data_IF_897094907404
#
_entry.id   IF_897094907404
#
_cell.length_a   1.000
_cell.length_b   1.000
_cell.length_c   1.000
_cell.angle_alpha   90.00
_cell.angle_beta   90.00
_cell.angle_gamma   90.00
#
_symmetry.space_group_name_H-M   'P 1'
#
loop_
_entity.id
_entity.type
_entity.pdbx_description
1 polymer ?
#
# COMPACT_ATOMS: atom_id res chain seq x y z
N UNK A 1 -3.80 19.84 -27.62
CA UNK A 1 -5.20 19.06 -26.96
C UNK A 1 -5.56 19.61 -25.71
N UNK A 2 -6.81 20.55 -25.69
CA UNK A 2 -7.18 21.28 -24.56
C UNK A 2 -7.19 19.91 -23.26
N UNK A 3 -6.85 20.19 -22.45
CA UNK A 3 -7.78 19.61 -21.47
C UNK A 3 -8.56 21.35 -20.92
N UNK A 4 -9.48 20.66 -20.95
CA UNK A 4 -10.90 21.80 -20.55
C UNK A 4 -10.84 21.95 -18.87
N UNK A 5 -10.82 23.69 -18.79
CA UNK A 5 -10.27 23.83 -17.34
C UNK A 5 -11.68 23.98 -16.75
N UNK A 6 -12.12 22.97 -15.69
CA UNK A 6 -13.65 23.94 -15.14
C UNK A 6 -13.53 25.27 -14.46
N UNK A 7 -14.46 25.49 -14.37
CA UNK A 7 -14.91 27.09 -13.55
C UNK A 7 -14.17 27.05 -12.73
N UNK A 8 -13.94 28.24 -11.91
CA UNK A 8 -12.80 27.90 -9.85
C UNK A 8 -13.72 27.38 -9.11
N UNK A 9 -14.82 27.29 -9.43
CA UNK A 9 -15.88 26.71 -7.93
C UNK A 9 -16.02 25.02 -8.17
N UNK A 10 -16.03 24.54 -9.37
CA UNK A 10 -16.22 23.28 -9.59
C UNK A 10 -15.11 22.35 -8.61
N UNK A 11 -13.61 23.35 -8.86
CA UNK A 11 -11.94 22.96 -8.71
C UNK A 11 -12.22 23.15 -7.03
N UNK A 12 -13.21 23.84 -6.53
CA UNK A 12 -13.36 23.87 -5.34
C UNK A 12 -14.03 22.85 -4.64
N UNK A 13 -15.43 22.68 -4.96
CA UNK A 13 -16.46 21.55 -4.51
C UNK A 13 -15.43 20.35 -4.94
N UNK A 14 -14.79 20.02 -5.76
CA UNK A 14 -13.75 18.70 -6.11
C UNK A 14 -12.64 18.46 -4.51
N UNK A 15 -12.13 19.86 -4.86
CA UNK A 15 -11.32 19.89 -3.48
C UNK A 15 -11.56 19.18 -2.33
N UNK A 16 -12.62 19.61 -2.17
CA UNK A 16 -13.36 19.80 -0.60
C UNK A 16 -13.75 18.37 -0.19
N UNK A 17 -14.20 17.69 -1.67
CA UNK A 17 -14.57 16.11 -1.43
C UNK A 17 -13.66 15.47 -1.38
N UNK A 18 -12.60 15.46 -2.11
CA UNK A 18 -10.82 14.84 -1.85
C UNK A 18 -10.40 14.95 -0.40
N UNK A 19 -10.58 15.99 0.17
CA UNK A 19 -9.75 16.37 1.33
C UNK A 19 -10.71 15.31 2.61
N UNK A 20 -11.94 15.64 2.21
CA UNK A 20 -12.87 14.94 2.92
C UNK A 20 -12.59 13.03 2.67
N UNK A 21 -12.25 12.39 1.62
CA UNK A 21 -12.11 11.42 0.94
C UNK A 21 -10.82 11.05 2.09
N UNK A 22 -9.82 11.73 1.79
CA UNK A 22 -8.73 11.62 2.36
C UNK A 22 -8.32 11.56 4.00
N UNK A 23 -9.19 12.43 4.86
CA UNK A 23 -9.32 12.35 5.93
C UNK A 23 -10.02 11.16 6.33
N UNK A 24 -11.46 10.46 5.84
CA UNK A 24 -12.14 9.29 6.31
C UNK A 24 -11.47 8.48 5.57
N UNK A 25 -10.42 8.06 4.70
CA UNK A 25 -9.43 6.92 4.06
C UNK A 25 -8.71 7.22 5.09
N UNK A 26 -7.70 7.95 5.97
CA UNK A 26 -6.61 8.51 6.67
C UNK A 26 -7.17 7.80 8.08
N UNK A 27 -8.41 7.82 8.96
CA UNK A 27 -9.19 7.61 10.15
C UNK A 27 -9.47 5.83 9.83
N UNK A 28 -10.40 5.33 8.35
CA UNK A 28 -10.12 4.40 8.48
C UNK A 28 -9.11 3.18 8.44
N UNK A 29 -7.75 3.66 7.89
CA UNK A 29 -6.14 2.87 7.54
C UNK A 29 -5.97 3.10 9.07
N UNK A 30 -6.10 4.00 10.15
CA UNK A 30 -5.17 3.95 11.57
C UNK A 30 -6.29 2.93 12.27
N UNK A 31 -7.59 3.02 11.94
CA UNK A 31 -8.25 2.10 12.99
C UNK A 31 -8.03 0.81 12.43
N UNK A 32 -8.12 0.56 11.14
CA UNK A 32 -7.68 -0.49 10.59
C UNK A 32 -6.71 -1.54 11.48
N UNK A 33 -5.40 -0.23 10.91
CA UNK A 33 -4.19 -0.66 11.66
C UNK A 33 -3.86 -1.29 12.85
N UNK A 34 -4.72 -0.59 14.00
CA UNK A 34 -5.25 -0.57 15.40
C UNK A 34 -5.74 -2.15 15.25
N UNK A 35 -6.71 -2.34 14.73
CA UNK A 35 -7.81 -3.46 14.89
C UNK A 35 -6.84 -4.55 14.43
N UNK A 36 -5.90 -4.71 13.41
CA UNK A 36 -4.99 -5.45 12.92
C UNK A 36 -3.76 -5.96 14.20
N UNK A 37 -3.32 -4.76 14.43
CA UNK A 37 -2.04 -5.05 15.62
C UNK A 37 -2.74 -6.01 16.77
N UNK A 38 -4.01 -5.78 17.52
CA UNK A 38 -4.50 -5.93 18.34
C UNK A 38 -5.19 -7.71 18.30
N UNK A 39 -5.47 -7.56 16.81
CA UNK A 39 -6.26 -9.15 16.59
C UNK A 39 -4.96 -9.98 16.65
N UNK A 40 -3.98 -9.45 15.70
CA UNK A 40 -2.55 -10.34 15.50
C UNK A 40 -1.63 -10.94 16.57
N UNK A 41 -1.73 -9.76 17.33
CA UNK A 41 -0.24 -9.41 18.48
C UNK A 41 -0.89 -9.61 19.99
N UNK A 42 -1.74 -9.20 19.75
CA UNK A 42 -2.94 -9.48 21.33
C UNK A 42 -3.97 -10.46 21.46
N UNK A 43 -3.93 -10.96 20.76
CA UNK A 43 -4.79 -12.41 20.61
C UNK A 43 -4.17 -14.20 20.66
N UNK A 44 -4.03 -14.87 21.58
CA UNK A 44 -3.64 -16.48 21.27
C UNK A 44 -4.26 -17.16 19.85
N UNK A 45 -5.28 -17.15 19.24
CA UNK A 45 -5.35 -17.66 17.93
C UNK A 45 -4.92 -16.90 16.87
N UNK A 46 -4.66 -15.48 17.01
CA UNK A 46 -3.87 -14.23 16.09
C UNK A 46 -2.17 -14.97 15.61
N UNK A 47 -1.74 -14.58 17.00
CA UNK A 47 -0.33 -15.69 17.35
C UNK A 47 -0.37 -17.18 16.81
N UNK A 48 -1.20 -17.92 16.97
CA UNK A 48 -1.35 -19.25 16.50
C UNK A 48 -1.81 -19.30 14.94
N UNK A 49 -2.73 -18.55 14.04
CA UNK A 49 -2.81 -18.70 13.28
C UNK A 49 -1.40 -18.51 12.09
N UNK A 50 -0.86 -16.77 12.52
CA UNK A 50 0.35 -16.44 11.84
C UNK A 50 1.19 -17.30 11.93
N UNK A 51 1.93 -17.93 13.25
CA UNK A 51 3.12 -19.09 12.70
C UNK A 51 2.86 -20.14 12.06
N UNK A 52 1.28 -20.54 12.32
CA UNK A 52 1.11 -21.61 11.37
C UNK A 52 1.28 -21.79 9.97
N UNK A 53 1.28 -20.26 9.38
CA UNK A 53 1.43 -19.38 8.23
C UNK A 53 2.39 -19.52 8.06
N UNK A 54 3.50 -19.43 8.83
CA UNK A 54 4.63 -19.02 9.11
C UNK A 54 5.45 -20.81 8.57
N UNK A 55 4.99 -21.70 9.52
CA UNK A 55 5.94 -22.93 9.34
C UNK A 55 4.83 -23.68 7.88
N UNK A 56 3.97 -23.21 7.39
CA UNK A 56 3.07 -23.56 6.20
C UNK A 56 4.35 -23.06 5.01
N UNK A 57 4.97 -22.05 5.17
CA UNK A 57 5.68 -21.84 4.70
C UNK A 57 7.04 -22.66 3.78
N UNK A 58 7.57 -23.26 4.55
CA UNK A 58 8.54 -24.44 5.06
C UNK A 58 8.36 -25.58 3.82
N UNK A 59 6.78 -25.46 3.68
CA UNK A 59 6.46 -26.70 2.67
C UNK A 59 6.64 -25.79 0.85
N UNK A 60 7.36 -24.55 1.03
CA UNK A 60 7.57 -23.86 -0.41
C UNK A 60 9.22 -24.72 -1.00
N UNK A 61 8.49 -24.80 -2.41
CA UNK A 61 10.10 -25.43 -3.02
C UNK A 61 10.97 -24.64 -2.72
N UNK A 62 12.26 -25.61 -2.78
CA UNK A 62 12.95 -24.32 -2.52
C UNK A 62 13.42 -23.36 -3.89
N UNK A 63 13.12 -23.46 -5.13
CA UNK A 63 13.58 -22.75 -6.07
C UNK A 63 12.38 -21.35 -5.95
N UNK A 64 11.38 -21.14 -5.59
CA UNK A 64 10.54 -20.15 -5.58
C UNK A 64 11.48 -19.41 -3.54
N UNK A 65 11.68 -20.14 -2.76
CA UNK A 65 12.49 -19.70 -1.78
C UNK A 65 13.29 -18.75 -2.33
N UNK A 66 14.66 -19.32 -2.71
CA UNK A 66 15.52 -18.27 -3.27
C UNK A 66 14.96 -17.46 -4.29
N UNK A 67 14.29 -17.10 -4.83
CA UNK A 67 13.43 -16.38 -5.83
C UNK A 67 13.40 -15.10 -4.86
N UNK A 68 12.26 -15.73 -3.99
CA UNK A 68 11.56 -14.64 -3.03
C UNK A 68 13.17 -14.14 -2.58
N UNK A 69 13.77 -14.76 -1.70
CA UNK A 69 15.39 -14.25 -1.08
C UNK A 69 16.08 -13.19 -1.54
N UNK A 70 16.56 -13.83 -3.09
CA UNK A 70 17.05 -12.88 -4.28
C UNK A 70 16.19 -11.43 -4.71
N UNK A 71 15.00 -11.80 -4.81
CA UNK A 71 13.67 -10.47 -4.63
C UNK A 71 14.43 -9.31 -3.95
N UNK A 72 14.26 -10.06 -2.29
CA UNK A 72 13.90 -9.06 -1.08
C UNK A 72 15.33 -8.63 -1.20
N UNK A 73 16.33 -9.33 -1.18
CA UNK A 73 18.11 -8.54 -1.08
C UNK A 73 18.43 -7.40 -1.96
N UNK A 74 17.85 -7.48 -3.04
CA UNK A 74 17.50 -5.94 -3.70
C UNK A 74 17.23 -4.94 -3.29
N UNK A 75 16.42 -5.03 -2.00
CA UNK A 75 15.48 -4.19 -1.71
C UNK A 75 16.61 -3.91 -0.64
N UNK A 76 17.05 -2.38 -0.38
CA UNK A 76 17.87 -2.24 0.64
C UNK A 76 17.99 -0.54 0.55
N UNK A 77 18.57 -0.33 1.94
CA UNK A 77 18.84 1.13 1.77
C UNK A 77 19.02 2.16 0.67
N UNK A 78 19.81 1.82 -0.21
CA UNK A 78 20.29 1.89 -1.37
C UNK A 78 19.40 2.21 -2.17
N UNK A 79 18.57 1.03 -2.71
CA UNK A 79 17.99 1.29 -3.82
C UNK A 79 16.04 1.81 -3.28
N UNK A 80 16.27 1.72 -1.92
CA UNK A 80 15.03 3.03 -1.40
C UNK A 80 15.69 4.22 -1.33
N UNK A 81 16.61 4.87 -1.44
CA UNK A 81 17.47 6.65 -1.32
C UNK A 81 17.41 6.37 -2.60
N UNK A 82 17.47 5.32 -3.72
CA UNK A 82 17.37 5.58 -5.53
C UNK A 82 15.65 6.28 -5.56
N UNK A 83 15.09 5.22 -5.33
CA UNK A 83 13.49 5.54 -5.56
C UNK A 83 13.35 6.65 -5.15
N UNK A 84 13.77 7.00 -3.34
CA UNK A 84 13.49 8.38 -3.45
C UNK A 84 13.77 9.71 -4.15
N UNK A 85 14.91 9.60 -4.50
CA UNK A 85 16.18 10.71 -5.40
C UNK A 85 14.96 10.46 -6.55
N UNK A 86 15.04 9.38 -7.38
CA UNK A 86 13.80 9.42 -8.60
C UNK A 86 12.58 10.13 -8.58
N UNK A 87 11.94 9.91 -7.61
CA UNK A 87 10.54 10.50 -7.20
C UNK A 87 10.87 12.06 -7.54
N UNK A 88 11.67 12.39 -6.58
CA UNK A 88 12.16 13.72 -5.96
C UNK A 88 12.46 14.38 -7.29
N UNK A 89 13.59 13.82 -8.29
CA UNK A 89 13.81 14.41 -9.68
C UNK A 89 12.70 14.43 -10.68
N UNK A 90 11.76 13.25 -10.49
CA UNK A 90 10.45 13.59 -11.01
C UNK A 90 9.68 15.04 -10.71
N UNK A 91 9.54 15.15 -9.57
CA UNK A 91 8.93 16.17 -9.04
C UNK A 91 9.85 17.76 -9.65
N UNK A 92 10.58 17.66 -9.64
CA UNK A 92 11.85 18.71 -9.78
C UNK A 92 11.51 18.98 -11.01
N UNK A 93 11.88 18.28 -11.93
CA UNK A 93 11.52 18.21 -13.55
C UNK A 93 10.15 18.73 -14.24
N UNK A 94 9.29 18.56 -13.22
CA UNK A 94 7.68 19.42 -13.52
C UNK A 94 8.16 20.29 -12.94
N UNK A 95 9.13 21.59 -12.58
CA UNK A 95 9.57 22.52 -11.70
C UNK A 95 8.86 22.50 -10.55
N UNK A 96 8.26 21.54 -9.63
CA UNK A 96 7.15 21.71 -8.59
C UNK A 96 7.86 20.83 -7.57
N UNK A 97 8.39 22.15 -6.86
CA UNK A 97 9.42 21.80 -5.46
C UNK A 97 8.25 20.70 -4.40
N UNK A 98 7.67 21.22 -4.18
CA UNK A 98 5.96 20.66 -3.22
C UNK A 98 6.00 19.81 -3.83
N UNK A 99 5.59 19.11 -4.61
CA UNK A 99 5.41 17.73 -5.27
C UNK A 99 6.27 16.88 -5.16
N UNK A 100 7.62 17.00 -5.00
CA UNK A 100 9.14 16.34 -4.86
C UNK A 100 8.67 16.22 -3.48
N UNK A 101 8.83 17.00 -2.45
CA UNK A 101 9.05 17.33 -1.16
C UNK A 101 7.71 16.11 -0.73
N UNK A 102 6.39 16.32 -1.16
CA UNK A 102 4.89 15.44 -1.06
C UNK A 102 5.62 13.77 -1.36
N UNK A 103 6.27 13.83 -2.54
CA UNK A 103 6.86 12.49 -2.84
C UNK A 103 7.66 11.59 -1.61
N UNK A 104 8.46 12.27 -1.99
CA UNK A 104 9.83 11.84 -1.22
C UNK A 104 9.15 11.80 0.16
N UNK A 105 8.76 12.43 0.86
CA UNK A 105 7.86 12.45 2.17
C UNK A 105 7.14 11.14 2.74
N UNK A 106 6.30 11.20 1.40
CA UNK A 106 5.61 9.61 1.59
C UNK A 106 6.78 8.49 1.67
N UNK A 107 7.76 8.46 0.93
CA UNK A 107 8.52 7.36 0.93
C UNK A 107 9.06 7.19 2.50
N UNK A 108 9.86 8.73 2.80
CA UNK A 108 11.06 8.32 4.17
C UNK A 108 9.62 8.74 5.44
N UNK A 109 8.74 9.23 5.50
CA UNK A 109 7.93 9.48 6.54
C UNK A 109 7.19 8.18 6.37
N UNK A 110 7.05 7.33 5.81
CA UNK A 110 6.16 5.98 5.74
C UNK A 110 7.31 4.89 6.45
N UNK A 111 8.76 4.65 6.08
CA UNK A 111 9.61 4.00 6.60
C UNK A 111 9.86 4.66 7.96
N UNK A 112 10.19 6.06 8.35
CA UNK A 112 10.58 6.23 9.62
C UNK A 112 9.39 5.86 10.54
N UNK A 113 7.85 5.98 10.62
CA UNK A 113 6.74 5.78 11.19
C UNK A 113 7.00 4.23 11.25
N UNK A 114 7.32 3.54 10.25
CA UNK A 114 7.20 1.63 10.04
C UNK A 114 8.35 1.37 11.28
N UNK A 115 9.42 2.05 11.22
CA UNK A 115 10.87 1.46 11.83
C UNK A 115 10.45 2.15 13.67
N UNK A 116 9.73 3.14 13.85
CA UNK A 116 9.33 3.47 15.24
C UNK A 116 8.21 2.59 15.55
N UNK A 117 7.30 2.22 14.79
CA UNK A 117 6.40 1.64 15.46
C UNK A 117 6.56 0.17 15.49
N UNK A 118 7.69 -0.16 14.67
CA UNK A 118 8.34 -1.85 14.84
C UNK A 118 9.52 -2.09 16.06
N UNK A 119 9.79 -1.21 15.96
CA UNK A 119 11.30 -1.04 17.07
C UNK A 119 11.02 -0.31 18.33
N UNK A 120 9.68 0.63 18.46
CA UNK A 120 9.72 2.01 19.78
C UNK A 120 8.81 1.57 20.35
N UNK A 121 7.51 1.60 19.25
CA UNK A 121 5.67 1.51 19.99
C UNK A 121 5.04 0.32 20.37
N UNK A 122 5.18 -0.67 19.08
CA UNK A 122 4.91 -1.73 19.20
C UNK A 122 5.54 -2.85 19.73
N UNK A 123 4.46 -3.57 21.20
CA UNK A 123 5.13 -5.16 21.70
C UNK A 123 4.70 -5.93 21.22
N UNK A 124 5.59 -7.10 21.28
CA UNK A 124 4.30 -8.44 20.80
C UNK A 124 4.21 -9.15 22.19
N UNK A 125 3.46 -8.97 23.21
CA UNK A 125 3.22 -10.23 23.87
C UNK A 125 3.42 -11.68 24.02
N UNK A 126 4.42 -12.37 24.46
CA UNK A 126 4.33 -14.01 24.45
C UNK A 126 3.44 -15.06 24.89
N UNK A 127 1.91 -14.93 23.84
CA UNK A 127 0.57 -15.98 24.63
C UNK A 127 0.90 -16.94 24.67
N UNK A 128 1.68 -17.94 23.43
CA UNK A 128 1.86 -18.92 23.15
C UNK A 128 3.27 -19.16 23.83
N UNK A 129 3.41 -20.92 24.16
CA UNK A 129 4.09 -21.52 24.66
C UNK A 129 4.92 -22.16 23.63
N UNK A 130 5.89 -21.37 22.72
CA UNK A 130 6.33 -21.87 21.74
C UNK A 130 7.87 -21.02 21.75
N UNK A 131 9.01 -21.67 21.13
CA UNK A 131 10.68 -20.89 21.65
C UNK A 131 10.54 -19.93 19.65
N UNK A 132 9.79 -20.06 18.97
CA UNK A 132 9.79 -19.42 17.86
C UNK A 132 8.64 -18.48 17.47
N UNK A 133 9.29 -17.29 16.58
CA UNK A 133 8.90 -16.23 16.04
C UNK A 133 8.11 -15.33 17.18
N UNK A 134 8.86 -14.85 18.47
CA UNK A 134 8.41 -14.45 19.60
C UNK A 134 8.55 -12.90 19.22
N UNK A 135 9.68 -12.50 18.48
CA UNK A 135 9.97 -11.12 18.22
C UNK A 135 8.57 -10.20 17.41
N UNK A 136 8.42 -9.22 17.59
CA UNK A 136 7.75 -8.28 16.60
C UNK A 136 8.14 -7.95 15.63
N UNK A 137 7.54 -8.45 14.48
CA UNK A 137 7.97 -7.76 13.11
C UNK A 137 7.05 -7.09 12.22
N UNK A 138 6.05 -6.53 12.67
CA UNK A 138 4.84 -5.40 12.77
C UNK A 138 5.31 -4.33 12.74
N UNK A 139 5.06 -3.11 11.84
CA UNK A 139 4.68 -3.45 10.45
C UNK A 139 5.82 -3.67 9.38
N UNK A 140 5.32 -4.52 8.63
CA UNK A 140 6.89 -4.98 7.03
C UNK A 140 7.49 -4.06 6.24
N UNK A 141 8.93 -3.65 6.87
CA UNK A 141 9.32 -2.65 6.14
C UNK A 141 9.74 -2.32 4.57
N UNK A 142 9.58 -3.67 3.84
CA UNK A 142 9.78 -4.13 2.58
C UNK A 142 8.30 -3.84 2.09
N UNK A 143 7.15 -3.82 2.60
CA UNK A 143 6.10 -3.75 2.16
C UNK A 143 5.81 -2.48 2.29
N UNK A 144 5.95 -1.53 3.18
CA UNK A 144 6.26 -0.32 3.58
C UNK A 144 7.03 0.55 2.33
N UNK A 145 8.16 -0.29 1.82
CA UNK A 145 9.22 0.75 0.81
C UNK A 145 8.25 0.20 -0.37
N UNK A 146 7.85 -0.62 -0.54
CA UNK A 146 6.85 -0.62 -2.15
C UNK A 146 6.01 0.02 -2.03
N UNK A 147 4.99 -0.01 -0.91
CA UNK A 147 3.61 0.44 -1.07
C UNK A 147 4.08 2.08 -1.19
N UNK A 148 4.63 2.44 -0.31
CA UNK A 148 5.13 4.17 -0.95
C UNK A 148 5.88 4.96 -1.95
N UNK A 149 6.51 4.11 -2.63
CA UNK A 149 7.23 4.36 -3.98
C UNK A 149 5.87 4.50 -4.83
N UNK A 150 5.05 2.86 -4.88
CA UNK A 150 4.10 2.97 -5.89
C UNK A 150 3.19 4.45 -5.36
N UNK A 151 2.82 4.95 -3.82
CA UNK A 151 1.73 5.91 -3.79
C UNK A 151 2.52 7.02 -4.00
N UNK A 152 3.90 7.12 -3.29
CA UNK A 152 4.55 8.79 -4.24
C UNK A 152 4.57 8.76 -5.60
N UNK A 153 4.84 8.20 -6.40
CA UNK A 153 4.86 7.58 -7.97
C UNK A 153 3.40 8.11 -8.58
N UNK A 154 2.18 7.67 -7.97
CA UNK A 154 1.08 8.33 -8.38
C UNK A 154 1.01 9.82 -8.10
N UNK A 155 1.64 9.90 -6.96
CA UNK A 155 1.49 12.28 -6.50
C UNK A 155 2.29 12.86 -7.60
N UNK A 156 3.10 12.28 -8.16
CA UNK A 156 4.17 12.97 -8.78
C UNK A 156 3.88 12.45 -10.40
N UNK A 157 3.28 11.81 -10.51
CA UNK A 157 2.88 10.79 -12.06
C UNK A 157 1.80 12.27 -12.81
N UNK A 158 1.76 12.32 -14.10
CA UNK A 158 0.70 13.65 -14.75
C UNK A 158 -0.01 11.84 -14.59
N UNK A 159 -1.56 12.51 -14.74
CA UNK A 159 -2.99 11.72 -14.78
C UNK A 159 -2.95 10.98 -15.93
N UNK A 160 -2.26 11.28 -17.17
CA UNK A 160 -2.30 10.40 -18.16
C UNK A 160 -1.57 8.95 -18.39
N UNK A 161 -0.11 8.88 -17.41
CA UNK A 161 0.70 8.14 -16.90
C UNK A 161 0.37 7.01 -15.92
N UNK A 162 -0.62 8.04 -14.96
CA UNK A 162 -1.10 7.21 -13.64
C UNK A 162 -1.70 5.53 -13.95
N UNK A 163 -2.10 5.49 -15.05
CA UNK A 163 -2.65 3.94 -15.11
C UNK A 163 -1.31 2.78 -15.50
N UNK A 164 -0.54 3.60 -16.29
CA UNK A 164 0.69 2.71 -16.89
C UNK A 164 1.90 2.37 -15.29
N UNK A 165 2.27 3.64 -14.78
CA UNK A 165 2.83 3.85 -13.24
C UNK A 165 1.85 2.65 -12.55
N UNK A 166 0.66 2.61 -12.44
CA UNK A 166 0.20 1.85 -11.69
C UNK A 166 0.07 0.17 -12.05
N UNK A 167 -0.01 0.12 -13.45
CA UNK A 167 0.22 -1.31 -13.61
C UNK A 167 1.75 -2.18 -13.17
N UNK A 168 2.78 -1.24 -13.69
CA UNK A 168 4.16 -1.53 -12.93
C UNK A 168 4.00 -1.44 -11.71
N UNK A 169 3.82 -0.25 -10.86
CA UNK A 169 4.44 -0.30 -9.58
C UNK A 169 3.11 -1.65 -8.84
N UNK A 170 2.31 -1.43 -9.04
CA UNK A 170 1.29 -2.42 -8.12
C UNK A 170 2.10 -3.67 -8.23
N UNK A 171 2.20 -4.21 -9.43
CA UNK A 171 2.99 -5.38 -9.55
C UNK A 171 3.88 -5.72 -9.20
N UNK A 172 4.59 -4.95 -8.87
CA UNK A 172 5.92 -4.98 -8.20
C UNK A 172 5.40 -5.14 -6.44
N UNK A 173 5.15 -4.02 -6.32
CA UNK A 173 4.84 -3.85 -4.94
C UNK A 173 4.04 -5.41 -4.07
N UNK A 174 3.05 -5.68 -4.73
CA UNK A 174 2.14 -6.76 -4.81
C UNK A 174 3.13 -7.98 -4.54
N UNK A 175 4.33 -8.28 -5.33
CA UNK A 175 4.91 -8.92 -5.50
C UNK A 175 6.02 -9.39 -4.11
N UNK A 176 6.20 -8.28 -3.98
CA UNK A 176 7.62 -7.87 -2.59
C UNK A 176 6.68 -8.17 -1.21
N UNK A 177 5.21 -8.11 -1.31
CA UNK A 177 4.50 -8.34 -0.21
C UNK A 177 4.29 -9.91 -0.33
N UNK A 178 4.18 -10.49 -0.91
CA UNK A 178 4.04 -12.45 -1.19
C UNK A 178 5.16 -12.72 -0.82
N UNK A 179 6.33 -12.05 -1.58
CA UNK A 179 7.84 -12.98 -1.42
C UNK A 179 8.70 -12.57 0.23
N UNK A 180 7.81 -11.46 0.73
CA UNK A 180 8.51 -11.42 2.37
C UNK A 180 7.29 -12.59 3.32
N UNK A 181 6.53 -13.24 2.54
CA UNK A 181 5.91 -14.02 3.53
C UNK A 181 6.39 -15.63 3.34
N UNK A 182 6.82 -15.83 1.80
CA UNK A 182 7.17 -16.87 1.19
C UNK A 182 8.79 -16.91 1.63
N UNK A 183 9.26 -16.09 2.38
CA UNK A 183 10.68 -16.14 3.06
C UNK A 183 10.50 -16.04 4.64
N UNK A 184 9.66 -16.33 4.91
CA UNK A 184 9.53 -16.21 6.02
C UNK A 184 9.89 -15.18 6.98
N UNK A 185 10.10 -14.00 6.45
CA UNK A 185 10.44 -12.84 7.15
C UNK A 185 9.12 -12.11 7.94
N UNK A 186 7.49 -12.13 7.44
CA UNK A 186 6.60 -11.40 7.84
C UNK A 186 5.48 -11.68 7.86
N UNK A 187 4.84 -12.20 8.83
CA UNK A 187 3.88 -12.52 8.54
C UNK A 187 2.19 -11.71 7.94
N UNK A 188 1.27 -11.82 7.91
CA UNK A 188 0.10 -11.46 7.03
C UNK A 188 -0.41 -10.23 7.81
N UNK A 189 0.05 -9.34 9.00
CA UNK A 189 -0.62 -8.96 10.01
C UNK A 189 0.66 -7.36 9.42
N UNK A 190 1.82 -8.16 9.46
CA UNK A 190 2.78 -7.31 8.72
C UNK A 190 2.67 -6.21 7.79
N UNK A 191 2.33 -7.10 6.52
CA UNK A 191 1.73 -6.18 5.15
C UNK A 191 0.62 -5.27 5.49
N UNK A 192 -0.55 -5.79 6.22
CA UNK A 192 -1.78 -5.02 6.61
C UNK A 192 -1.91 -3.78 6.73
N UNK A 193 -0.60 -4.04 8.00
CA UNK A 193 -0.62 -2.71 8.66
C UNK A 193 0.77 -2.10 8.32
N UNK A 194 1.53 -2.67 7.59
CA UNK A 194 2.58 -1.73 6.45
C UNK A 194 1.36 -0.62 5.11
N UNK A 195 0.62 -1.41 4.52
CA UNK A 195 -0.18 -0.85 3.53
C UNK A 195 -1.01 0.55 4.53
N UNK A 196 -1.94 0.18 5.17
CA UNK A 196 -1.90 1.02 6.07
C UNK A 196 -1.47 2.23 6.45
N UNK A 197 -0.38 1.86 7.41
CA UNK A 197 0.53 2.75 7.42
C UNK A 197 0.80 4.01 6.51
N UNK A 198 0.94 3.31 5.59
CA UNK A 198 1.43 4.27 3.64
C UNK A 198 0.29 4.44 3.52
N UNK A 199 -0.66 4.63 3.86
CA UNK A 199 -2.13 4.96 2.99
C UNK A 199 -2.26 6.02 3.86
N UNK A 200 -1.86 5.90 5.62
CA UNK A 200 -2.25 7.40 6.23
C UNK A 200 -1.09 8.44 5.73
N UNK A 201 0.12 7.99 5.29
CA UNK A 201 1.30 8.95 5.07
C UNK A 201 0.60 9.60 4.07
N UNK A 202 0.15 8.75 3.09
CA UNK A 202 -0.21 9.47 1.51
C UNK A 202 -1.36 10.16 1.96
N UNK A 203 -2.00 10.01 2.41
CA UNK A 203 -3.12 10.49 2.44
C UNK A 203 -2.64 12.30 3.19
N UNK A 204 -1.78 11.76 4.14
CA UNK A 204 -1.04 13.40 4.53
C UNK A 204 -0.54 14.12 3.73
N UNK A 205 0.35 13.45 3.16
CA UNK A 205 1.17 14.28 1.35
C UNK A 205 -0.19 15.22 0.45
N UNK A 206 -0.98 13.94 0.61
CA UNK A 206 -2.23 14.72 -0.16
C UNK A 206 -2.78 16.35 0.08
N UNK A 207 -3.22 15.73 1.44
CA UNK A 207 -3.10 17.07 2.26
C UNK A 207 -2.63 18.39 2.22
N UNK A 208 -1.37 17.53 2.52
CA UNK A 208 -0.38 19.09 2.10
C UNK A 208 -0.25 19.72 0.94
N UNK A 209 -0.05 18.69 -0.11
CA UNK A 209 -0.15 19.08 -1.51
C UNK A 209 -1.46 20.09 -1.92
N UNK A 210 -2.74 19.96 -1.15
CA UNK A 210 -3.85 20.12 -1.77
C UNK A 210 -3.68 21.73 -0.96
N UNK A 211 -3.00 22.01 0.33
CA UNK A 211 -2.61 23.15 0.98
C UNK A 211 -2.01 24.31 0.09
N UNK A 212 -0.83 23.60 -0.58
CA UNK A 212 0.15 24.46 -1.52
C UNK A 212 -0.43 24.98 -2.86
N UNK A 213 -1.83 24.58 -2.85
CA UNK A 213 -2.83 25.32 -4.44
C UNK A 213 -2.17 24.48 -5.64
N UNK A 214 -1.55 23.81 -5.89
CA UNK A 214 -0.78 22.91 -6.96
C UNK A 214 -1.69 21.73 -7.13
N UNK A 215 -2.96 21.51 -6.35
CA UNK A 215 -3.86 20.59 -7.64
C UNK A 215 -5.42 20.95 -7.77
N UNK A 216 -5.29 20.68 -8.93
CA UNK A 216 -6.47 21.25 -10.00
C UNK A 216 -7.55 19.95 -10.49
N UNK A 217 -8.55 20.50 -10.37
CA UNK A 217 -9.96 19.08 -10.80
C UNK A 217 -9.24 18.82 -12.15
N UNK A 218 -9.75 17.56 -13.14
CA UNK A 218 -9.68 17.77 -14.32
C UNK A 218 -10.75 17.10 -15.21
N UNK A 219 -11.13 17.86 -16.22
CA UNK A 219 -12.37 16.72 -16.72
C UNK A 219 -11.60 15.34 -17.23
N UNK A 220 -11.94 14.78 -16.70
CA UNK A 220 -11.40 13.33 -17.53
C UNK A 220 -12.99 13.16 -18.54
N UNK A 221 -11.56 12.66 -19.83
CA UNK A 221 -12.76 12.24 -20.95
C UNK A 221 -14.18 10.73 -20.68
N UNK A 222 -15.05 10.53 -21.14
CA UNK A 222 -16.05 9.89 -20.81
C UNK A 222 -14.96 8.23 -20.63
N UNK A 223 -15.59 7.16 -19.86
CA UNK A 223 -14.87 5.76 -19.64
C UNK A 223 -14.38 5.13 -20.69
N UNK A 224 -15.42 5.30 -22.12
CA UNK A 224 -15.28 4.99 -23.37
C UNK A 224 -13.92 5.51 -24.02
N UNK A 225 -13.02 7.02 -23.69
CA UNK A 225 -11.75 7.05 -24.08
C UNK A 225 -10.40 6.62 -23.10
N UNK A 226 -10.61 6.12 -22.05
CA UNK A 226 -9.92 5.36 -21.28
C UNK A 226 -10.26 3.76 -21.09
N UNK A 227 -11.11 2.77 -21.80
CA UNK A 227 -11.48 1.33 -22.08
C UNK A 227 -10.57 0.96 -21.44
N UNK A 228 -9.27 0.61 -21.50
CA UNK A 228 -7.85 0.00 -21.03
C UNK A 228 -7.51 -0.09 -19.42
N UNK A 229 -8.60 1.66 -19.07
CA UNK A 229 -7.43 2.16 -17.65
C UNK A 229 -9.02 1.10 -16.52
N UNK A 230 -10.29 1.43 -17.42
CA UNK A 230 -11.23 1.07 -16.56
C UNK A 230 -11.20 -0.26 -16.86
N UNK A 231 -10.93 -0.97 -17.66
CA UNK A 231 -10.62 -2.52 -17.62
C UNK A 231 -9.08 -2.78 -16.72
N UNK A 232 -8.52 -2.32 -16.80
CA UNK A 232 -7.62 -2.63 -16.01
C UNK A 232 -7.54 -2.50 -14.40
N UNK A 233 -8.57 -1.49 -13.81
CA UNK A 233 -9.24 -1.26 -12.39
C UNK A 233 -9.86 -2.08 -12.38
N UNK A 234 -10.74 -2.46 -13.15
CA UNK A 234 -11.65 -3.36 -12.90
C UNK A 234 -11.32 -4.64 -12.66
N UNK A 235 -10.50 -5.42 -13.39
CA UNK A 235 -9.75 -7.00 -13.60
C UNK A 235 -8.95 -6.62 -11.91
N UNK A 236 -7.98 -5.62 -11.82
CA UNK A 236 -7.27 -6.07 -10.80
C UNK A 236 -8.31 -5.90 -9.41
N UNK A 237 -9.49 -4.81 -9.21
CA UNK A 237 -10.38 -4.93 -8.39
C UNK A 237 -10.67 -6.29 -8.15
N UNK A 238 -11.25 -7.09 -9.53
CA UNK A 238 -11.97 -8.75 -9.11
C UNK A 238 -10.94 -9.40 -8.86
N UNK A 239 -9.94 -9.13 -9.12
CA UNK A 239 -8.05 -9.99 -8.23
C UNK A 239 -8.08 -9.74 -7.54
N UNK A 240 -8.39 -8.74 -6.60
CA UNK A 240 -8.43 -8.32 -5.28
C UNK A 240 -9.92 -9.14 -4.22
N UNK A 241 -10.79 -8.77 -4.65
CA UNK A 241 -11.92 -9.44 -4.54
C UNK A 241 -11.94 -10.93 -4.41
N UNK A 242 -11.53 -11.49 -5.49
CA UNK A 242 -11.35 -12.96 -5.23
C UNK A 242 -10.20 -13.73 -4.30
N UNK A 243 -9.18 -12.93 -4.54
CA UNK A 243 -7.60 -13.09 -3.41
C UNK A 243 -8.78 -12.91 -2.25
N UNK A 244 -9.20 -11.86 -1.83
CA UNK A 244 -9.76 -11.88 -0.62
C UNK A 244 -10.97 -12.54 -0.08
N UNK A 245 -11.89 -13.36 -1.11
CA UNK A 245 -12.79 -14.40 -0.80
C UNK A 245 -12.66 -15.43 -0.48
N UNK A 246 -11.61 -16.03 -1.20
CA UNK A 246 -10.67 -17.20 -1.37
C UNK A 246 -10.23 -17.85 -0.02
N UNK A 247 -9.18 -16.44 0.48
CA UNK A 247 -8.22 -16.34 1.33
C UNK A 247 -9.05 -16.57 2.34
N UNK A 248 -9.86 -15.55 2.58
CA UNK A 248 -10.55 -15.25 3.89
C UNK A 248 -11.71 -16.35 4.19
N UNK A 249 -12.24 -16.92 2.96
CA UNK A 249 -12.90 -18.04 3.20
C UNK A 249 -12.11 -19.35 3.83
N UNK A 250 -11.10 -19.70 3.42
CA UNK A 250 -9.90 -20.46 4.11
C UNK A 250 -9.24 -19.85 5.47
N UNK A 251 -9.41 -19.09 5.48
CA UNK A 251 -8.66 -18.61 6.49
C UNK A 251 -9.82 -18.92 7.97
N UNK A 252 -11.26 -18.52 7.62
CA UNK A 252 -12.57 -18.50 8.56
C UNK A 252 -12.56 -20.31 8.45
N UNK A 253 -12.24 -20.68 7.67
CA UNK A 253 -12.53 -22.52 7.56
C UNK A 253 -11.81 -22.97 8.54
N UNK A 254 -10.46 -22.41 8.70
CA UNK A 254 -8.77 -22.99 9.29
C UNK A 254 -9.75 -22.73 10.55
N UNK A 255 -9.84 -21.41 11.50
CA UNK A 255 -10.03 -21.52 12.46
C UNK A 255 -10.84 -22.69 13.54
N UNK A 256 -11.77 -23.28 12.64
CA UNK A 256 -12.51 -24.32 13.53
C UNK A 256 -11.38 -25.73 13.33
N UNK A 257 -10.31 -25.85 12.79
CA UNK A 257 -9.98 -27.37 12.59
C UNK A 257 -8.16 -27.10 13.88
N UNK A 258 -8.03 -28.46 14.51
CA UNK A 258 -6.53 -28.45 14.79
C UNK A 258 -5.57 -28.34 13.95
N UNK A 259 -4.64 -27.79 14.33
CA UNK A 259 -3.57 -27.36 13.36
C UNK A 259 -2.48 -28.53 12.99
N UNK A 260 -2.80 -29.18 11.93
CA UNK A 260 -1.34 -30.02 11.56
C UNK A 260 -0.81 -29.19 10.38
N UNK A 261 0.16 -30.19 9.00
CA UNK A 261 1.03 -29.61 8.13
C UNK A 261 -0.08 -29.17 7.34
N UNK A 262 -0.93 -30.17 6.97
CA UNK A 262 -2.04 -29.14 5.64
C UNK A 262 -2.79 -28.07 6.16
N UNK A 263 -2.98 -27.74 7.12
CA UNK A 263 -3.67 -26.93 8.00
C UNK A 263 -2.92 -25.18 7.75
N UNK A 264 -1.55 -25.91 8.20
CA UNK A 264 -0.33 -24.66 8.17
C UNK A 264 0.30 -24.55 6.50
N UNK A 265 0.04 -25.38 5.50
CA UNK A 265 -0.09 -25.08 3.83
C UNK A 265 -1.13 -23.96 4.06
N UNK A 266 -2.39 -24.51 4.54
CA UNK A 266 -3.78 -23.77 3.98
C UNK A 266 -3.88 -22.48 4.45
N UNK A 267 -3.27 -22.14 5.84
CA UNK A 267 -3.13 -20.80 6.36
C UNK A 267 -1.73 -19.89 5.12
N UNK A 268 -0.88 -20.65 4.99
CA UNK A 268 0.02 -19.86 4.32
C UNK A 268 -0.49 -19.55 2.90
N UNK A 269 -0.64 -20.05 2.25
CA UNK A 269 -1.90 -19.95 1.02
C UNK A 269 -2.90 -18.51 1.37
N UNK A 270 -3.76 -18.80 2.60
CA UNK A 270 -4.64 -18.14 3.10
C UNK A 270 -3.98 -15.98 3.55
N UNK A 271 -3.27 -16.02 4.10
CA UNK A 271 -1.96 -15.11 4.75
C UNK A 271 -1.67 -14.46 2.50
N UNK A 272 -1.47 -15.54 2.24
CA UNK A 272 -0.52 -15.02 0.71
C UNK A 272 -1.70 -13.90 -0.18
N UNK A 273 -2.88 -14.83 -0.35
CA UNK A 273 -3.93 -14.40 -0.77
C UNK A 273 -4.68 -13.14 0.10
N UNK A 274 -4.51 -12.97 1.24
CA UNK A 274 -5.17 -11.81 2.15
C UNK A 274 -4.40 -10.83 1.99
N UNK A 275 -2.94 -10.61 1.99
CA UNK A 275 -1.85 -10.01 1.93
C UNK A 275 -2.17 -8.85 0.62
N UNK A 276 -1.92 -9.72 -0.38
CA UNK A 276 -1.85 -9.16 -1.85
C UNK A 276 -3.49 -8.54 -2.47
N UNK A 277 -4.52 -8.90 -1.51
CA UNK A 277 -5.82 -8.48 -1.44
C UNK A 277 -5.50 -6.79 -0.96
N UNK A 278 -5.25 -7.04 -0.14
CA UNK A 278 -4.88 -6.20 0.80
C UNK A 278 -3.52 -4.83 0.29
N UNK A 279 -3.09 -5.30 0.35
CA UNK A 279 -2.21 -4.19 -1.02
C UNK A 279 -2.89 -3.58 -2.04
N UNK A 280 -3.50 -4.61 -2.91
CA UNK A 280 -4.15 -4.18 -4.31
C UNK A 280 -5.48 -3.27 -3.69
N UNK A 281 -6.54 -3.55 -2.42
CA UNK A 281 -7.44 -2.53 -2.22
C UNK A 281 -6.88 -1.08 -1.55
N UNK A 282 -5.93 -1.15 -1.08
CA UNK A 282 -5.05 0.05 -0.28
C UNK A 282 -4.51 0.75 -1.85
N UNK A 283 -4.03 0.42 -2.84
CA UNK A 283 -3.45 1.02 -3.52
C UNK A 283 -4.69 1.50 -4.80
N UNK A 284 -5.67 0.90 -4.92
CA UNK A 284 -7.19 1.06 -6.13
C UNK A 284 -7.79 2.52 -4.86
N UNK A 285 -7.70 2.24 -3.74
CA UNK A 285 -8.11 2.82 -2.80
C UNK A 285 -7.34 4.86 -2.47
N UNK A 286 -6.47 4.40 -2.98
CA UNK A 286 -5.12 5.56 -2.78
C UNK A 286 -5.65 5.99 -4.45
N UNK A 287 -5.54 5.87 -5.31
CA UNK A 287 -5.50 5.79 -6.80
C UNK A 287 -6.72 6.50 -6.48
N UNK A 288 -8.21 6.10 -6.33
CA UNK A 288 -9.14 6.29 -6.27
C UNK A 288 -9.72 8.15 -5.57
N UNK A 289 -8.50 7.79 -4.41
CA UNK A 289 -8.97 9.57 -3.89
C UNK A 289 -8.53 10.47 -4.84
N UNK A 290 -7.39 10.22 -5.79
CA UNK A 290 -7.01 10.79 -6.78
C UNK A 290 -7.79 11.17 -8.28
N UNK A 291 -9.28 10.64 -8.61
CA UNK A 291 -9.93 10.53 -9.25
C UNK A 291 -9.86 11.78 -9.80
N UNK A 292 -10.08 12.16 -11.39
CA UNK A 292 -10.31 13.34 -11.80
C UNK A 292 -9.67 14.76 -10.81
N UNK A 293 -8.37 14.59 -9.81
CA UNK A 293 -7.40 15.44 -9.35
C UNK A 293 -5.97 15.21 -10.46
N UNK A 294 -5.67 16.23 -10.73
CA UNK A 294 -4.28 16.22 -11.29
C UNK A 294 -3.23 17.32 -10.65
N UNK A 295 -1.98 17.32 -10.78
CA UNK A 295 -0.90 18.36 -9.98
C UNK A 295 -1.04 19.64 -11.18
N UNK A 296 -0.72 21.01 -11.24
CA UNK A 296 -1.46 21.87 -11.79
C UNK A 296 0.02 21.78 -12.87
N UNK A 297 0.11 22.09 -14.01
CA UNK A 297 1.26 22.55 -14.90
C UNK A 297 1.70 24.10 -14.37
N UNK A 298 2.98 24.58 -14.85
CA UNK A 298 3.42 25.65 -14.25
C UNK A 298 2.96 26.58 -15.31
N UNK A 299 2.29 26.66 -16.34
CA UNK A 299 1.28 27.67 -16.95
C UNK A 299 -0.09 27.66 -16.57
N UNK A 300 -0.39 27.09 -15.49
CA UNK A 300 -1.60 27.31 -14.80
C UNK A 300 -1.14 28.28 -14.01
N UNK A 301 -2.94 28.94 -13.62
CA UNK A 301 -2.55 29.95 -12.88
C UNK A 301 -2.89 29.70 -11.38
N UNK A 302 -1.63 30.08 -10.77
CA UNK A 302 -1.80 29.87 -9.33
C UNK A 302 -2.76 30.64 -8.43
N UNK A 303 -4.25 30.21 -7.73
CA UNK A 303 -5.51 30.88 -7.40
C UNK A 303 -4.65 31.61 -6.15
N UNK A 304 -4.56 32.61 -6.55
CA UNK A 304 -4.31 33.92 -5.60
C UNK A 304 -5.74 33.64 -4.54
N UNK A 305 -4.92 33.39 -2.84
CA UNK A 305 -6.19 33.52 -2.13
C UNK A 305 -6.69 34.47 -1.94
#
# INVERSE_FOLDING_TARGET
MHTDLLHPDETRRRLIHARRRWTVIAICATVFFVVVYLLSAWTTTGQAVENAALNGADQVGQRAYLAASKALSTITYTSLALATVLVGVIGLLRRQVHLAVAGMAVILGSQAITQILKYVVLQRPELLTTDEYLQNTLPSGHTTAAMSVLFATLIVMPYRFRGVAMFFALTWAVGIGAYTVIAQWHRLSDTLAADAVTLVVACLASHFLARTGRIRAVESPGAARFTLRTVFVALVAAVGAVSFALGGTALLAALRRPIDGDLEWTLFLSAQWVAAAGSIFAALLFWWTWHRLETKRRSDPVSVR
#
